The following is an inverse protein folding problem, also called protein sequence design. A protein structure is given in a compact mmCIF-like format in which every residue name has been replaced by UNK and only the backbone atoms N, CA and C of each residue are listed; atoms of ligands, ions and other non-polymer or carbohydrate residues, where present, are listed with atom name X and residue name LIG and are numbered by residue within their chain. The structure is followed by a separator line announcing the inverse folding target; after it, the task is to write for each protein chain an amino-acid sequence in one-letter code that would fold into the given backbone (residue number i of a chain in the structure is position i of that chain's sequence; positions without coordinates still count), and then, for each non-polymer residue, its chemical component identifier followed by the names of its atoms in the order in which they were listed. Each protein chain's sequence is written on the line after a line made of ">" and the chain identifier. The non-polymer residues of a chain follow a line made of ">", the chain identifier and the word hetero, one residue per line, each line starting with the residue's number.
data_IF_388327022464
#
_entry.id   IF_388327022464
#
_cell.length_a   1.000
_cell.length_b   1.000
_cell.length_c   1.000
_cell.angle_alpha   90.00
_cell.angle_beta   90.00
_cell.angle_gamma   90.00
#
_symmetry.space_group_name_H-M   'P 1'
#
loop_
_entity.id
_entity.type
_entity.pdbx_description
1 polymer ?
#
# COMPACT_ATOMS: atom_id res chain seq x y z
N UNK A 1 40.30 37.30 27.30
CA UNK A 1 40.03 38.96 26.21
C UNK A 1 38.59 38.25 25.43
N UNK A 2 37.52 38.83 25.69
CA UNK A 2 36.09 39.03 25.35
C UNK A 2 35.81 37.72 24.25
N UNK A 3 34.87 36.89 24.69
CA UNK A 3 33.75 36.07 24.27
C UNK A 3 32.57 36.95 23.14
N UNK A 4 32.56 36.59 22.21
CA UNK A 4 30.93 37.44 21.47
C UNK A 4 30.32 35.55 20.78
N UNK A 5 29.21 35.57 21.88
CA UNK A 5 28.21 34.74 21.33
C UNK A 5 27.34 35.34 20.41
N UNK A 6 26.77 34.36 19.50
CA UNK A 6 25.82 35.36 18.37
C UNK A 6 24.59 34.10 18.37
N UNK A 7 23.39 34.00 19.19
CA UNK A 7 22.08 32.75 18.63
C UNK A 7 21.39 33.68 17.90
N UNK A 8 21.33 32.60 16.93
CA UNK A 8 19.88 33.05 15.80
C UNK A 8 18.96 32.45 16.53
N UNK A 9 17.68 32.86 16.60
CA UNK A 9 16.62 32.52 17.22
C UNK A 9 16.06 32.46 15.66
N UNK A 10 15.23 31.35 15.09
CA UNK A 10 14.28 31.34 14.06
C UNK A 10 12.82 30.98 14.29
N UNK A 11 12.42 31.79 14.68
CA UNK A 11 10.98 31.86 14.78
C UNK A 11 10.17 31.68 13.34
N UNK A 12 9.39 30.41 13.24
CA UNK A 12 8.55 30.12 12.09
C UNK A 12 6.94 30.38 12.52
N UNK A 13 6.43 30.99 12.35
CA UNK A 13 5.14 31.10 12.75
C UNK A 13 4.42 30.35 11.63
N UNK A 14 3.91 29.56 11.74
CA UNK A 14 2.60 28.71 11.03
C UNK A 14 1.10 29.80 10.72
N UNK A 15 1.09 29.95 9.65
CA UNK A 15 0.02 30.77 9.51
C UNK A 15 -1.27 29.38 9.26
N UNK A 16 -2.46 28.92 9.89
CA UNK A 16 -3.42 28.59 9.47
C UNK A 16 -3.79 29.38 8.96
N UNK A 17 -4.78 28.41 7.48
CA UNK A 17 -5.48 29.35 6.54
C UNK A 17 -6.66 28.23 6.37
N UNK A 18 -7.66 28.72 7.25
CA UNK A 18 -9.03 28.30 7.38
C UNK A 18 -9.77 28.22 6.09
N UNK A 19 -9.64 27.83 4.80
CA UNK A 19 -11.16 28.16 3.91
C UNK A 19 -12.08 27.05 3.99
N UNK A 20 -13.69 27.72 4.77
CA UNK A 20 -14.20 26.97 4.40
C UNK A 20 -15.67 26.66 3.29
N UNK A 21 -15.56 25.64 3.30
CA UNK A 21 -16.85 25.27 2.29
C UNK A 21 -18.51 25.40 2.67
N UNK A 22 -19.10 26.11 1.91
CA UNK A 22 -20.24 26.45 1.76
C UNK A 22 -20.69 25.19 1.16
N UNK A 23 -21.92 24.85 1.87
CA UNK A 23 -23.17 23.52 1.38
C UNK A 23 -24.11 24.62 0.63
N UNK A 24 -24.28 24.39 -1.21
CA UNK A 24 -25.31 24.09 -1.57
C UNK A 24 -25.96 22.99 -1.92
N UNK A 25 -27.68 23.13 -1.60
CA UNK A 25 -28.30 22.23 -1.65
C UNK A 25 -29.21 22.59 -2.83
N UNK A 26 -29.40 21.72 -3.90
CA UNK A 26 -30.58 22.04 -4.74
C UNK A 26 -31.12 20.82 -5.11
N UNK A 27 -32.45 20.72 -4.59
CA UNK A 27 -33.76 19.78 -4.75
C UNK A 27 -34.16 20.04 -6.41
N UNK A 28 -34.12 18.99 -6.83
CA UNK A 28 -35.09 18.67 -8.08
C UNK A 28 -36.01 17.00 -8.29
N UNK A 29 -37.28 17.43 -8.28
CA UNK A 29 -38.25 16.81 -8.33
C UNK A 29 -38.28 15.39 -9.45
N UNK A 30 -38.58 14.59 -8.93
CA UNK A 30 -39.42 13.13 -9.86
C UNK A 30 -39.93 13.31 -10.63
N UNK A 31 -40.05 12.58 -11.96
CA UNK A 31 -41.17 11.87 -12.48
C UNK A 31 -41.07 10.61 -12.59
N UNK A 32 -41.99 10.01 -13.28
CA UNK A 32 -42.61 8.53 -12.85
C UNK A 32 -42.25 8.41 -14.08
N UNK A 33 -42.08 7.32 -14.64
CA UNK A 33 -42.80 6.13 -15.91
C UNK A 33 -42.63 4.87 -16.24
N UNK A 34 -43.55 3.65 -15.57
CA UNK A 34 -44.26 2.80 -15.46
C UNK A 34 -44.50 2.05 -16.91
N UNK A 35 -43.36 1.02 -16.99
CA UNK A 35 -44.01 0.03 -18.30
C UNK A 35 -43.37 -1.09 -18.04
N UNK A 36 -44.00 -2.05 -18.03
CA UNK A 36 -44.22 -3.91 -18.17
C UNK A 36 -43.99 -4.25 -19.56
N UNK A 37 -43.56 -5.73 -18.95
CA UNK A 37 -43.99 -6.50 -20.05
C UNK A 37 -42.32 -7.30 -20.49
N UNK A 38 -42.20 -8.46 -20.75
CA UNK A 38 -42.40 -9.57 -20.79
C UNK A 38 -41.48 -10.80 -20.71
N UNK A 39 -42.19 -12.39 -19.72
CA UNK A 39 -41.50 -13.36 -19.64
C UNK A 39 -41.11 -14.10 -21.09
N UNK A 40 -40.22 -14.84 -21.02
CA UNK A 40 -39.94 -16.19 -22.34
C UNK A 40 -38.90 -16.66 -21.40
N UNK A 41 -39.05 -17.83 -20.94
CA UNK A 41 -38.89 -19.09 -20.73
C UNK A 41 -38.49 -19.70 -22.06
N UNK A 42 -37.45 -20.05 -22.19
CA UNK A 42 -36.88 -21.31 -22.76
C UNK A 42 -35.63 -22.21 -22.40
N UNK A 43 -36.45 -23.38 -22.42
CA UNK A 43 -36.23 -24.45 -21.63
C UNK A 43 -35.40 -25.43 -22.74
N UNK A 44 -33.70 -25.45 -22.67
CA UNK A 44 -33.64 -26.56 -23.99
C UNK A 44 -32.50 -27.79 -23.32
N UNK A 45 -33.04 -28.99 -23.31
CA UNK A 45 -32.89 -30.22 -22.84
C UNK A 45 -31.76 -30.77 -23.93
N UNK A 46 -30.09 -31.12 -23.62
CA UNK A 46 -29.66 -31.83 -24.71
C UNK A 46 -28.89 -32.76 -23.89
N UNK A 47 -28.96 -34.18 -24.08
CA UNK A 47 -28.54 -35.34 -23.30
C UNK A 47 -27.11 -35.16 -23.25
N UNK A 48 -26.55 -36.12 -22.43
CA UNK A 48 -25.28 -36.77 -22.26
C UNK A 48 -25.52 -37.76 -23.18
N UNK A 49 -24.28 -38.23 -23.86
CA UNK A 49 -23.74 -39.16 -24.03
C UNK A 49 -22.54 -40.01 -23.19
N UNK A 50 -22.83 -40.89 -22.65
CA UNK A 50 -21.63 -41.69 -21.71
C UNK A 50 -21.39 -42.82 -22.49
N UNK A 51 -19.95 -42.48 -22.64
CA UNK A 51 -19.03 -43.79 -23.23
C UNK A 51 -17.66 -43.68 -21.80
N UNK A 52 -18.02 -44.82 -21.27
CA UNK A 52 -17.18 -45.53 -20.23
C UNK A 52 -15.89 -46.41 -21.02
N UNK A 53 -14.99 -45.83 -20.49
CA UNK A 53 -13.70 -46.73 -20.93
C UNK A 53 -13.29 -46.76 -19.69
N UNK A 54 -12.66 -48.37 -18.96
CA UNK A 54 -12.16 -48.29 -18.00
C UNK A 54 -10.79 -48.10 -17.79
N UNK A 55 -9.76 -47.50 -16.44
CA UNK A 55 -8.65 -48.12 -16.56
C UNK A 55 -7.75 -46.77 -16.76
N UNK A 56 -7.15 -46.13 -15.11
CA UNK A 56 -6.06 -45.65 -15.06
C UNK A 56 -6.05 -44.50 -14.40
N UNK A 57 -5.52 -44.79 -13.05
CA UNK A 57 -5.26 -43.47 -12.09
C UNK A 57 -4.99 -42.36 -11.74
N UNK A 58 -6.27 -41.61 -11.53
CA UNK A 58 -6.35 -40.52 -11.39
C UNK A 58 -5.29 -40.01 -10.07
N UNK A 59 -4.27 -39.59 -10.63
CA UNK A 59 -3.73 -38.49 -9.61
C UNK A 59 -4.24 -37.59 -9.65
N UNK A 60 -4.74 -37.35 -8.33
CA UNK A 60 -5.24 -36.14 -8.24
C UNK A 60 -3.90 -35.09 -7.56
N UNK A 61 -3.83 -34.71 -8.54
CA UNK A 61 -2.50 -33.47 -8.57
C UNK A 61 -3.29 -32.42 -8.00
N UNK A 62 -3.84 -32.80 -6.75
CA UNK A 62 -3.63 -30.76 -5.61
C UNK A 62 -2.58 -30.51 -5.51
N UNK A 63 -2.45 -30.13 -6.87
CA UNK A 63 -1.13 -28.68 -6.32
C UNK A 63 -1.44 -27.99 -5.54
N UNK A 64 -0.64 -28.66 -4.33
CA UNK A 64 -0.81 -27.50 -2.81
C UNK A 64 0.15 -26.51 -3.73
N UNK A 65 -0.14 -25.70 -3.87
CA UNK A 65 0.89 -24.16 -3.84
C UNK A 65 0.89 -23.78 -2.53
N UNK A 66 0.87 -24.40 -1.73
CA UNK A 66 2.30 -24.08 -0.34
C UNK A 66 2.83 -23.17 -1.35
N UNK A 67 3.25 -21.72 -0.73
CA UNK A 67 3.81 -20.73 -0.31
C UNK A 67 5.10 -21.35 -0.35
N UNK A 68 6.22 -21.45 -1.85
CA UNK A 68 7.46 -21.91 -1.48
C UNK A 68 8.93 -20.56 -1.41
N UNK A 69 9.48 -20.77 -0.85
CA UNK A 69 10.79 -19.87 -1.00
C UNK A 69 11.31 -19.53 -2.12
N UNK A 70 11.09 -18.54 -2.63
CA UNK A 70 12.36 -17.60 -3.54
C UNK A 70 13.60 -17.42 -3.85
N UNK A 71 14.39 -17.78 -4.73
CA UNK A 71 15.68 -17.47 -4.83
C UNK A 71 16.28 -15.84 -4.32
N UNK A 72 17.11 -16.39 -3.37
CA UNK A 72 17.77 -15.16 -2.91
C UNK A 72 18.02 -13.92 -4.13
N UNK A 73 17.96 -12.83 -3.96
CA UNK A 73 18.49 -11.88 -4.20
C UNK A 73 20.02 -11.93 -4.93
N UNK A 74 21.15 -12.04 -3.68
CA UNK A 74 22.20 -11.79 -3.16
C UNK A 74 22.79 -11.25 -2.17
N UNK A 75 24.12 -10.53 -2.15
CA UNK A 75 24.65 -10.31 -1.25
C UNK A 75 24.41 -8.57 -1.44
N UNK A 76 24.43 -7.62 -2.34
CA UNK A 76 24.43 -6.43 -2.85
C UNK A 76 23.24 -6.23 -3.95
N UNK A 77 22.18 -5.45 -3.08
CA UNK A 77 21.03 -5.11 -3.39
C UNK A 77 20.65 -3.59 -3.11
N UNK A 78 19.89 -3.13 -3.94
CA UNK A 78 19.63 -1.59 -3.87
C UNK A 78 18.27 -1.23 -3.46
N UNK A 79 17.62 -0.93 -2.45
CA UNK A 79 16.53 -0.66 -1.60
C UNK A 79 16.29 0.66 -1.68
N UNK A 80 14.88 1.18 -2.66
CA UNK A 80 14.50 2.62 -2.51
C UNK A 80 13.00 2.48 -1.44
N UNK A 81 12.68 3.36 -0.73
CA UNK A 81 11.56 3.82 -0.11
C UNK A 81 11.15 4.49 -0.32
N UNK A 82 9.80 4.43 -0.79
CA UNK A 82 9.04 5.37 -1.39
C UNK A 82 7.89 5.55 -0.17
N UNK A 83 7.73 6.95 0.27
CA UNK A 83 6.76 7.57 1.61
C UNK A 83 6.80 8.93 1.57
N UNK A 84 5.79 9.12 2.50
CA UNK A 84 5.95 10.46 3.23
C UNK A 84 5.30 10.27 4.48
N UNK A 85 5.23 10.89 5.43
CA UNK A 85 4.79 11.30 6.90
C UNK A 85 5.10 10.13 7.81
N UNK A 86 3.93 9.55 7.78
CA UNK A 86 4.51 8.05 8.71
C UNK A 86 5.17 7.43 8.40
N UNK A 87 5.85 7.39 7.09
CA UNK A 87 7.13 6.47 6.62
C UNK A 87 7.81 6.91 7.32
N UNK A 88 8.64 7.96 6.89
CA UNK A 88 9.90 8.83 7.87
C UNK A 88 9.46 8.59 9.15
N UNK A 89 8.40 8.62 9.83
CA UNK A 89 8.66 8.53 11.60
C UNK A 89 9.15 7.08 11.85
N UNK A 90 8.75 6.30 11.02
CA UNK A 90 9.20 4.83 10.70
C UNK A 90 10.78 4.81 10.58
N UNK A 91 10.91 5.26 9.58
CA UNK A 91 12.40 4.97 8.91
C UNK A 91 12.53 6.02 10.15
N UNK A 92 12.71 7.16 11.33
CA UNK A 92 12.97 7.96 11.89
C UNK A 92 13.37 6.90 12.86
N UNK A 93 12.91 5.81 13.07
CA UNK A 93 12.82 4.29 14.39
C UNK A 93 14.33 3.77 14.35
N UNK A 94 14.98 3.77 13.58
CA UNK A 94 16.36 3.57 12.90
C UNK A 94 16.30 2.29 12.44
N UNK A 95 16.09 2.84 11.39
CA UNK A 95 16.02 1.53 9.99
C UNK A 95 17.12 1.65 9.63
N UNK A 96 18.17 2.72 8.80
CA UNK A 96 19.46 3.12 8.77
C UNK A 96 20.07 2.00 9.32
N UNK A 97 20.11 2.23 10.75
CA UNK A 97 20.84 1.65 11.61
C UNK A 97 20.89 0.28 11.64
N UNK A 98 19.68 -0.49 11.42
CA UNK A 98 19.14 -1.98 11.48
C UNK A 98 20.27 -2.27 10.57
N UNK A 99 19.95 -1.78 9.04
CA UNK A 99 20.62 -2.25 8.10
C UNK A 99 22.04 -2.15 8.12
N UNK A 100 22.45 -1.07 8.49
CA UNK A 100 24.08 -1.41 9.12
C UNK A 100 24.35 -2.61 9.81
N UNK A 101 23.90 -2.58 10.91
CA UNK A 101 23.71 -3.55 11.96
C UNK A 101 23.94 -4.74 10.98
N UNK A 102 23.26 -5.33 10.21
CA UNK A 102 22.71 -6.44 9.74
C UNK A 102 23.66 -6.83 8.65
N UNK A 103 23.98 -5.56 7.94
CA UNK A 103 25.08 -5.72 6.82
C UNK A 103 26.46 -6.57 7.37
N UNK A 104 26.89 -5.51 8.52
CA UNK A 104 28.13 -5.83 9.40
C UNK A 104 28.28 -7.45 10.40
N UNK A 105 26.69 -7.84 10.07
CA UNK A 105 26.09 -9.18 11.16
C UNK A 105 26.60 -10.30 9.96
N UNK A 106 25.80 -10.51 8.85
CA UNK A 106 25.53 -10.90 7.55
C UNK A 106 26.53 -10.66 6.75
N UNK A 107 27.50 -10.26 6.44
CA UNK A 107 28.51 -9.86 5.34
C UNK A 107 27.63 -9.43 3.99
N UNK A 108 26.74 -8.85 4.47
CA UNK A 108 25.42 -8.04 2.78
C UNK A 108 25.93 -6.86 2.55
N UNK A 109 25.54 -6.32 1.52
CA UNK A 109 25.81 -4.87 0.95
C UNK A 109 24.20 -4.77 0.92
N UNK A 110 23.13 -4.40 1.51
CA UNK A 110 21.76 -3.95 1.54
C UNK A 110 22.01 -2.64 1.64
N UNK A 111 21.47 -1.67 0.66
CA UNK A 111 21.70 -0.54 0.41
C UNK A 111 20.43 0.42 0.47
N UNK A 112 19.61 0.89 1.58
CA UNK A 112 18.17 1.19 1.40
C UNK A 112 18.45 3.06 1.70
N UNK A 113 17.69 3.45 0.66
CA UNK A 113 17.63 5.03 0.54
C UNK A 113 15.90 5.27 1.29
N UNK A 114 15.82 6.62 1.38
CA UNK A 114 14.26 6.84 1.27
C UNK A 114 14.05 8.12 0.38
N UNK A 115 12.82 8.47 -0.66
CA UNK A 115 12.26 9.27 -1.19
C UNK A 115 10.83 9.84 -0.72
N UNK A 116 10.73 10.96 -0.77
CA UNK A 116 9.50 11.21 -0.84
C UNK A 116 8.47 11.18 -2.24
N UNK A 117 7.57 10.29 -2.23
CA UNK A 117 6.24 10.07 -3.67
C UNK A 117 5.28 10.08 -2.75
N UNK A 118 4.59 10.75 -3.85
CA UNK A 118 4.79 11.79 -4.70
C UNK A 118 4.76 12.75 -3.84
N UNK A 119 5.90 13.59 -4.79
CA UNK A 119 6.42 14.82 -4.61
C UNK A 119 5.31 16.02 -4.08
N UNK A 120 5.26 17.14 -3.16
CA UNK A 120 4.25 18.27 -2.88
C UNK A 120 4.42 18.74 -4.18
N UNK A 121 5.01 19.36 -4.93
CA UNK A 121 5.16 19.75 -6.14
C UNK A 121 6.23 19.02 -6.96
N UNK A 122 5.80 19.20 -8.59
CA UNK A 122 4.00 20.10 -8.81
C UNK A 122 3.17 18.99 -8.91
N UNK A 123 3.64 17.82 -8.81
CA UNK A 123 2.24 17.00 -8.82
C UNK A 123 1.19 17.21 -7.81
N UNK A 124 1.74 17.05 -6.80
CA UNK A 124 0.81 17.54 -5.59
C UNK A 124 0.60 16.67 -4.67
N UNK A 125 0.46 16.63 -3.28
CA UNK A 125 0.50 15.94 -2.67
C UNK A 125 -0.70 14.99 -2.03
N UNK A 126 -1.43 14.00 -2.70
CA UNK A 126 -2.47 13.30 -2.25
C UNK A 126 -2.23 12.06 -1.30
N UNK A 127 -1.09 11.16 -2.15
CA UNK A 127 -0.44 10.17 -1.58
C UNK A 127 -1.66 8.75 -1.32
N UNK A 128 -2.13 8.54 -2.18
CA UNK A 128 -3.46 7.15 -1.77
C UNK A 128 -3.38 6.30 -3.49
N UNK A 129 -4.42 5.74 -3.53
CA UNK A 129 -4.21 4.77 -4.99
C UNK A 129 -4.24 5.06 -6.25
N UNK A 130 -5.07 6.15 -6.10
CA UNK A 130 -4.80 6.70 -7.58
C UNK A 130 -3.76 7.48 -8.05
N UNK A 131 -3.40 8.45 -7.17
CA UNK A 131 -1.93 8.81 -7.21
C UNK A 131 -0.86 7.99 -8.09
N UNK A 132 -0.61 6.87 -7.40
CA UNK A 132 0.65 5.72 -7.38
C UNK A 132 -0.43 5.03 -9.00
N UNK A 133 -1.21 4.87 -9.46
CA UNK A 133 -1.95 4.24 -10.41
C UNK A 133 -1.63 4.91 -11.71
N UNK A 134 -1.93 6.90 -11.60
CA UNK A 134 -1.81 7.74 -12.69
C UNK A 134 -0.31 7.76 -12.65
N UNK A 135 0.40 7.85 -11.95
CA UNK A 135 2.26 8.06 -12.21
C UNK A 135 2.65 7.16 -13.27
N UNK A 136 1.99 5.87 -12.51
CA UNK A 136 3.05 3.86 -12.80
C UNK A 136 2.12 3.48 -13.48
N UNK A 137 1.00 3.65 -13.75
CA UNK A 137 -0.10 3.00 -14.88
C UNK A 137 -0.34 3.86 -16.23
N UNK A 138 -1.01 4.55 -15.69
CA UNK A 138 -1.65 5.69 -16.61
C UNK A 138 -0.86 6.91 -17.67
N UNK A 139 0.73 7.10 -16.67
CA UNK A 139 1.22 7.59 -17.18
C UNK A 139 2.80 6.93 -17.16
N UNK A 140 2.55 5.42 -17.49
CA UNK A 140 3.99 4.58 -17.53
C UNK A 140 4.87 4.85 -18.68
N UNK A 141 5.83 5.03 -18.53
CA UNK A 141 6.95 5.02 -19.37
C UNK A 141 8.28 5.69 -19.20
N UNK A 142 9.55 6.08 -20.05
CA UNK A 142 10.75 6.18 -19.22
C UNK A 142 10.73 7.81 -19.03
N UNK A 143 9.80 8.45 -19.06
CA UNK A 143 9.99 10.15 -18.53
C UNK A 143 9.08 10.04 -17.82
N UNK A 144 9.39 10.92 -16.47
CA UNK A 144 8.76 11.56 -15.49
C UNK A 144 7.34 12.08 -15.84
N UNK A 145 6.08 12.15 -14.91
CA UNK A 145 5.09 12.14 -14.99
C UNK A 145 5.22 13.69 -14.52
N UNK A 146 5.29 14.39 -14.43
CA UNK A 146 5.05 15.91 -13.24
C UNK A 146 6.07 15.75 -12.80
N UNK A 147 7.60 15.60 -12.83
CA UNK A 147 8.78 15.35 -12.31
C UNK A 147 8.76 13.98 -11.15
N UNK A 148 7.48 13.47 -11.23
CA UNK A 148 7.32 12.06 -10.51
C UNK A 148 7.86 10.57 -11.35
N UNK A 149 9.04 10.11 -10.52
CA UNK A 149 9.58 8.81 -11.82
C UNK A 149 8.32 8.01 -11.88
N UNK A 150 8.38 7.26 -12.92
CA UNK A 150 7.31 6.33 -13.19
C UNK A 150 8.26 4.70 -12.96
N UNK A 151 7.36 3.33 -12.69
CA UNK A 151 8.17 2.38 -12.77
C UNK A 151 9.67 1.89 -13.40
N UNK A 152 9.00 2.16 -14.45
CA UNK A 152 10.71 2.29 -16.02
C UNK A 152 11.71 2.59 -15.17
N UNK A 153 11.43 4.11 -14.66
CA UNK A 153 13.26 4.86 -14.29
C UNK A 153 13.19 4.47 -12.59
N UNK A 154 12.42 3.89 -11.99
CA UNK A 154 12.54 3.38 -10.50
C UNK A 154 13.08 1.95 -10.88
N UNK A 155 12.78 1.11 -11.32
CA UNK A 155 13.39 -0.25 -11.75
C UNK A 155 14.80 -0.68 -12.55
N UNK A 156 14.91 0.43 -13.32
CA UNK A 156 16.11 0.70 -13.91
C UNK A 156 17.17 0.93 -13.19
N UNK A 157 16.89 1.00 -12.13
CA UNK A 157 18.13 1.53 -10.84
C UNK A 157 17.99 0.89 -9.13
N UNK A 158 16.85 0.23 -9.31
CA UNK A 158 16.69 -0.42 -7.49
C UNK A 158 16.54 -1.76 -7.70
N UNK A 159 16.81 -2.38 -7.00
CA UNK A 159 16.43 -3.85 -6.72
C UNK A 159 15.20 -4.72 -6.06
N UNK A 160 14.63 -3.69 -5.52
CA UNK A 160 13.60 -3.77 -3.92
C UNK A 160 13.23 -1.93 -4.17
N UNK A 161 11.74 -2.34 -4.26
CA UNK A 161 11.09 -0.85 -4.34
C UNK A 161 10.53 -0.79 -3.18
N UNK A 162 9.80 -0.45 -2.02
CA UNK A 162 9.29 -0.37 -1.44
C UNK A 162 8.29 1.13 -0.89
N UNK A 163 7.08 0.80 -1.24
CA UNK A 163 6.07 1.72 -1.39
C UNK A 163 4.76 1.61 0.05
N UNK A 164 4.56 2.82 0.34
CA UNK A 164 2.90 3.19 0.58
C UNK A 164 2.24 4.52 0.87
N UNK A 165 1.08 4.14 1.00
CA UNK A 165 -0.07 5.41 1.02
C UNK A 165 -0.01 6.05 2.31
N UNK A 166 -0.46 7.43 2.37
CA UNK A 166 -0.58 8.31 3.46
C UNK A 166 -2.20 8.32 4.03
N UNK A 167 -2.28 9.10 5.18
CA UNK A 167 -3.61 9.33 5.41
C UNK A 167 -4.73 9.22 4.55
N UNK A 168 -4.45 9.95 3.61
CA UNK A 168 -5.86 10.11 3.11
C UNK A 168 -6.57 8.17 2.34
N UNK A 169 -5.23 7.55 2.14
CA UNK A 169 -5.72 5.88 2.15
C UNK A 169 -6.57 5.55 2.84
N UNK A 170 -6.88 6.03 3.89
CA UNK A 170 -7.77 5.75 5.43
C UNK A 170 -8.91 6.35 5.38
N UNK A 171 -9.11 7.00 4.92
CA UNK A 171 -10.34 7.84 4.38
C UNK A 171 -11.18 7.63 3.72
N UNK A 172 -12.12 6.52 3.62
CA UNK A 172 -12.66 5.95 2.54
C UNK A 172 -13.95 6.21 2.27
N UNK A 173 -14.97 6.62 1.72
CA UNK A 173 -16.17 6.93 1.37
C UNK A 173 -16.96 5.79 1.47
N UNK A 174 -18.08 5.82 1.05
CA UNK A 174 -19.22 4.18 0.55
C UNK A 174 -19.16 4.00 -0.60
N UNK A 175 -18.96 2.67 -1.11
CA UNK A 175 -19.29 2.80 -2.58
C UNK A 175 -19.89 2.87 -3.15
N UNK A 176 -20.11 3.26 -4.65
CA UNK A 176 -21.28 3.66 -5.01
C UNK A 176 -21.53 2.51 -6.12
N UNK A 177 -20.90 1.54 -6.37
CA UNK A 177 -21.46 0.37 -7.17
C UNK A 177 -20.99 0.38 -8.37
N UNK A 178 -19.72 1.22 -8.66
CA UNK A 178 -19.48 1.92 -10.08
C UNK A 178 -17.51 1.56 -10.21
N UNK A 179 -16.83 1.02 -10.29
CA UNK A 179 -15.75 0.82 -9.79
C UNK A 179 -15.38 1.69 -10.89
N UNK A 180 -14.52 2.72 -10.74
CA UNK A 180 -13.55 4.01 -12.25
C UNK A 180 -12.08 4.00 -11.76
N UNK A 181 -11.47 3.39 -12.17
CA UNK A 181 -9.89 3.00 -11.73
C UNK A 181 -9.61 4.37 -12.29
N UNK A 182 -10.35 5.37 -13.12
CA UNK A 182 -10.19 6.81 -13.49
C UNK A 182 -10.05 7.76 -12.69
N UNK A 183 -11.12 7.46 -11.35
CA UNK A 183 -11.61 8.02 -9.97
C UNK A 183 -10.78 8.81 -9.32
N UNK A 184 -10.67 9.34 -8.50
CA UNK A 184 -10.25 10.15 -7.83
C UNK A 184 -10.97 10.35 -5.94
N UNK A 185 -12.40 9.25 -6.66
CA UNK A 185 -12.86 9.02 -4.91
C UNK A 185 -12.07 7.87 -4.51
N UNK A 186 -12.22 7.89 -3.28
CA UNK A 186 -11.57 7.53 -2.36
C UNK A 186 -12.61 6.19 -1.69
N UNK A 187 -13.00 5.57 -2.54
CA UNK A 187 -13.97 4.40 -2.67
C UNK A 187 -13.24 3.10 -2.42
N UNK A 188 -13.73 1.66 -1.76
CA UNK A 188 -12.99 0.66 -1.73
C UNK A 188 -13.16 -0.24 -3.61
N UNK A 189 -13.72 -0.34 -3.97
CA UNK A 189 -14.01 -0.55 -5.03
C UNK A 189 -12.94 0.19 -6.37
N UNK A 190 -12.97 1.34 -6.28
CA UNK A 190 -12.25 2.47 -7.14
C UNK A 190 -10.58 2.16 -6.47
N UNK A 191 -10.08 1.82 -5.26
CA UNK A 191 -8.78 1.14 -4.64
C UNK A 191 -8.50 -0.03 -5.31
N UNK A 192 -9.52 -1.13 -5.60
CA UNK A 192 -9.33 -2.07 -6.16
C UNK A 192 -8.91 -1.76 -7.43
N UNK A 193 -9.93 -1.53 -8.17
CA UNK A 193 -9.48 -1.36 -9.33
C UNK A 193 -7.84 -0.81 -9.89
N UNK A 194 -7.76 0.37 -8.87
CA UNK A 194 -6.22 0.74 -9.34
C UNK A 194 -4.93 0.03 -8.60
N UNK A 195 -5.43 -0.55 -7.50
CA UNK A 195 -4.61 -1.94 -7.25
C UNK A 195 -4.26 -3.12 -7.82
N UNK A 196 -5.58 -3.80 -8.89
CA UNK A 196 -5.30 -4.41 -9.67
C UNK A 196 -4.55 -3.97 -10.61
N UNK A 197 -4.36 -2.59 -11.52
CA UNK A 197 -3.37 -1.91 -12.30
C UNK A 197 -2.35 -2.05 -12.39
N UNK A 198 -1.85 -1.51 -10.66
CA UNK A 198 -0.75 -1.52 -10.23
C UNK A 198 -0.06 -2.94 -9.82
N UNK A 199 -0.77 -4.06 -9.67
CA UNK A 199 -0.01 -5.30 -9.56
C UNK A 199 0.19 -5.47 -11.01
N UNK A 200 -0.67 -5.37 -12.19
CA UNK A 200 -0.29 -5.96 -13.31
C UNK A 200 0.34 -5.09 -13.83
N UNK A 201 0.91 -3.62 -13.50
CA UNK A 201 2.48 -2.74 -14.01
C UNK A 201 3.35 -3.53 -13.39
N UNK A 202 3.62 -3.54 -11.94
CA UNK A 202 4.80 -3.88 -11.06
C UNK A 202 5.23 -5.61 -11.46
N UNK A 203 4.18 -6.29 -12.18
CA UNK A 203 4.54 -7.53 -12.85
C UNK A 203 5.24 -7.58 -14.07
N UNK A 204 5.15 -6.33 -14.72
CA UNK A 204 6.33 -6.57 -16.26
C UNK A 204 7.78 -6.48 -15.71
N UNK A 205 8.12 -6.06 -14.73
CA UNK A 205 9.34 -5.82 -14.18
C UNK A 205 9.80 -7.01 -13.60
N UNK A 206 9.85 -8.48 -13.43
CA UNK A 206 9.77 -9.84 -12.53
C UNK A 206 11.46 -9.68 -11.44
N UNK A 207 12.58 -8.80 -12.01
CA UNK A 207 14.04 -8.77 -11.87
C UNK A 207 13.83 -7.56 -10.56
N UNK A 208 13.21 -6.71 -10.06
CA UNK A 208 12.74 -5.78 -9.16
C UNK A 208 11.55 -6.77 -8.37
N UNK A 209 12.00 -6.42 -7.18
CA UNK A 209 10.92 -6.46 -5.86
C UNK A 209 10.19 -5.60 -5.12
N UNK A 210 8.61 -5.91 -4.93
CA UNK A 210 8.03 -4.33 -4.35
C UNK A 210 7.47 -5.53 -3.13
N UNK A 211 7.72 -3.92 -2.45
CA UNK A 211 7.05 -4.60 -0.66
C UNK A 211 6.09 -3.52 -0.56
N UNK A 212 4.70 -3.76 -0.34
CA UNK A 212 3.74 -2.52 -0.53
C UNK A 212 3.59 -2.91 1.24
N UNK A 213 3.18 -1.61 1.51
CA UNK A 213 2.74 -1.80 3.42
C UNK A 213 1.45 -1.01 3.18
N UNK A 214 0.69 -1.52 4.14
CA UNK A 214 -0.82 -1.38 4.29
C UNK A 214 -0.56 -0.45 5.38
N UNK A 215 -1.51 0.44 5.44
CA UNK A 215 -1.62 1.76 6.29
C UNK A 215 -1.69 3.19 5.44
N UNK A 216 -1.65 4.21 6.11
CA UNK A 216 -1.46 4.52 7.79
C UNK A 216 -2.95 4.46 8.37
N UNK A 217 -3.28 3.73 9.25
CA UNK A 217 -4.41 4.12 10.17
C UNK A 217 -4.43 5.64 10.79
N UNK A 218 -5.92 6.21 10.77
CA UNK A 218 -6.01 7.22 11.71
C UNK A 218 -6.66 6.92 13.85
N UNK A 219 -6.47 7.83 14.01
CA UNK A 219 -7.10 7.96 15.66
C UNK A 219 -8.26 7.90 15.34
N UNK A 220 -8.87 7.27 16.54
CA UNK A 220 -10.52 7.52 16.24
C UNK A 220 -10.98 9.18 16.22
N UNK A 221 -10.62 10.08 16.93
CA UNK A 221 -10.77 11.41 16.48
C UNK A 221 -10.64 11.71 15.07
N UNK A 222 -10.12 11.00 14.26
CA UNK A 222 -9.51 11.82 13.36
C UNK A 222 -10.32 11.00 11.97
N UNK A 223 -11.27 9.94 12.04
CA UNK A 223 -12.20 8.76 10.70
C UNK A 223 -13.22 8.71 11.82
N UNK A 224 -14.25 8.20 11.20
CA UNK A 224 -16.04 7.67 11.58
C UNK A 224 -15.05 5.92 11.27
N UNK A 225 -15.97 4.96 11.95
CA UNK A 225 -16.25 3.85 12.36
C UNK A 225 -16.75 3.26 11.16
N UNK A 226 -17.29 3.99 10.50
CA UNK A 226 -18.16 3.36 9.11
C UNK A 226 -16.56 3.12 8.23
N UNK A 227 -15.75 5.00 8.16
CA UNK A 227 -14.74 5.13 6.85
C UNK A 227 -13.52 4.06 7.66
N UNK A 228 -13.43 4.06 8.62
CA UNK A 228 -12.21 3.16 9.40
C UNK A 228 -12.61 1.74 9.02
N UNK A 229 -13.76 1.39 9.47
CA UNK A 229 -14.11 -0.04 9.16
C UNK A 229 -13.74 -0.62 7.28
N UNK A 230 -14.58 0.55 6.48
CA UNK A 230 -13.53 0.11 5.28
C UNK A 230 -12.43 0.19 4.81
N UNK A 231 -11.54 1.01 5.39
CA UNK A 231 -10.19 1.04 5.29
C UNK A 231 -9.27 -0.31 5.68
N UNK A 232 -9.97 -1.11 6.92
CA UNK A 232 -9.52 -2.35 7.40
C UNK A 232 -10.18 -3.45 6.59
N UNK A 233 -11.30 -3.22 6.04
CA UNK A 233 -11.89 -4.16 4.91
C UNK A 233 -10.85 -3.98 3.64
N UNK A 234 -10.34 -2.76 3.30
CA UNK A 234 -9.48 -2.68 2.17
C UNK A 234 -8.08 -3.12 2.00
N UNK A 235 -7.52 -3.42 3.26
CA UNK A 235 -6.11 -3.76 3.80
C UNK A 235 -6.12 -5.30 4.10
N UNK A 236 -7.70 -5.54 4.39
CA UNK A 236 -7.38 -7.24 4.34
C UNK A 236 -7.53 -8.02 3.07
N UNK A 237 -8.02 -7.10 2.43
CA UNK A 237 -8.34 -7.39 1.05
C UNK A 237 -6.98 -7.62 0.60
N UNK A 238 -6.22 -6.64 0.56
CA UNK A 238 -4.88 -6.30 -0.17
C UNK A 238 -3.84 -7.83 0.63
N UNK A 239 -4.26 -8.03 1.79
CA UNK A 239 -3.34 -9.54 2.17
C UNK A 239 -4.04 -10.57 1.75
N UNK A 240 -5.35 -10.44 1.46
CA UNK A 240 -5.78 -12.22 1.37
C UNK A 240 -5.91 -12.28 -0.19
N UNK A 241 -6.45 -11.42 -0.67
CA UNK A 241 -6.66 -11.91 -2.06
C UNK A 241 -5.69 -10.93 -3.16
N UNK A 242 -5.43 -9.37 -3.02
CA UNK A 242 -4.47 -9.09 -3.99
C UNK A 242 -3.31 -9.54 -3.87
N UNK A 243 -2.24 -9.84 -2.79
CA UNK A 243 -0.96 -10.73 -2.37
C UNK A 243 -1.37 -11.93 -3.35
N UNK A 244 -0.26 -12.26 -3.74
CA UNK A 244 -0.12 -13.88 -4.20
C UNK A 244 0.79 -14.02 -4.46
N UNK A 245 0.61 -15.63 -4.09
CA UNK A 245 2.58 -15.95 -3.80
C UNK A 245 3.14 -16.44 -4.65
N UNK A 246 4.08 -16.26 -5.15
CA UNK A 246 5.25 -16.27 -5.97
C UNK A 246 5.44 -15.34 -7.15
N UNK A 247 4.92 -14.81 -7.27
CA UNK A 247 5.14 -13.49 -8.27
C UNK A 247 6.09 -12.21 -6.90
N UNK A 248 6.19 -10.89 -8.13
CA UNK A 248 7.29 -10.03 -7.30
C UNK A 248 7.12 -8.77 -6.20
N UNK A 249 6.11 -9.79 -5.72
CA UNK A 249 4.94 -8.49 -5.08
C UNK A 249 4.81 -9.26 -3.77
N UNK A 250 4.92 -8.12 -2.61
CA UNK A 250 5.09 -9.24 -1.18
C UNK A 250 4.22 -7.50 -0.82
N UNK A 251 3.52 -8.25 0.38
CA UNK A 251 2.76 -7.08 1.81
C UNK A 251 3.51 -6.54 3.02
N UNK A 252 4.12 -5.61 3.33
CA UNK A 252 4.29 -5.51 4.74
C UNK A 252 2.95 -5.06 5.71
N UNK A 253 2.80 -5.90 6.73
CA UNK A 253 1.34 -5.50 6.90
C UNK A 253 1.73 -4.48 8.71
N UNK A 254 1.92 -3.81 8.63
CA UNK A 254 1.94 -2.33 9.18
C UNK A 254 0.36 -1.47 10.28
N UNK A 255 -0.75 -2.32 8.67
CA UNK A 255 -2.20 -1.71 9.52
C UNK A 255 -2.21 -2.39 10.96
N UNK A 256 -2.07 -3.88 10.33
CA UNK A 256 -1.50 -4.73 11.75
C UNK A 256 -1.10 -4.78 13.27
N UNK A 257 0.26 -3.87 13.04
CA UNK A 257 1.03 -3.74 13.89
C UNK A 257 0.59 -2.07 14.74
N UNK A 258 0.11 -1.32 13.53
CA UNK A 258 0.06 0.24 14.18
C UNK A 258 -1.56 0.07 14.81
N UNK A 259 -2.46 -0.65 14.44
CA UNK A 259 -3.87 -0.98 14.73
C UNK A 259 -4.04 -1.97 16.52
N UNK A 260 -2.96 -2.67 16.32
CA UNK A 260 -3.24 -4.03 17.43
C UNK A 260 -3.83 -4.70 16.65
N UNK A 261 -4.78 -5.39 15.68
CA UNK A 261 -5.87 -5.65 15.01
C UNK A 261 -7.28 -4.73 15.84
N UNK A 262 -6.95 -3.32 15.36
CA UNK A 262 -8.06 -2.88 15.96
C UNK A 262 -8.48 -1.85 14.26
N UNK A 263 -9.21 -1.32 14.62
CA UNK A 263 -9.91 0.13 13.06
C UNK A 263 -8.74 1.36 13.48
N UNK A 264 -8.12 1.28 14.68
CA UNK A 264 -7.97 2.89 14.22
C UNK A 264 -6.42 2.41 15.18
N UNK A 265 -5.30 3.94 15.03
CA UNK A 265 -4.66 3.88 15.81
C UNK A 265 -4.60 4.53 17.29
N UNK A 266 -4.33 3.62 18.33
CA UNK A 266 -4.59 3.95 19.45
C UNK A 266 -3.81 4.64 20.66
N UNK A 267 -4.38 5.73 21.26
CA UNK A 267 -3.55 7.01 21.24
C UNK A 267 -2.43 6.50 22.23
N UNK A 268 -1.77 5.64 22.53
CA UNK A 268 -0.78 5.31 22.79
C UNK A 268 0.33 5.08 21.62
N UNK A 269 0.06 4.73 20.93
CA UNK A 269 0.89 4.71 19.20
C UNK A 269 0.66 5.93 18.46
N UNK A 270 0.09 6.74 18.82
CA UNK A 270 -0.54 7.98 18.30
C UNK A 270 0.50 9.16 18.83
N UNK A 271 0.90 10.03 18.09
CA UNK A 271 1.71 11.77 18.47
C UNK A 271 0.42 12.04 19.27
N UNK A 272 -0.41 12.44 19.46
CA UNK A 272 -1.87 12.54 19.82
C UNK A 272 -3.04 11.92 19.53
N UNK A 273 -4.04 12.39 19.91
CA UNK A 273 -6.12 11.72 19.87
C UNK A 273 -5.78 12.57 18.89
N UNK A 274 -5.60 13.70 18.15
CA UNK A 274 -5.66 14.21 17.19
C UNK A 274 -4.65 14.57 15.77
N UNK A 275 -3.64 13.79 16.79
CA UNK A 275 -2.67 13.85 15.21
C UNK A 275 -2.33 12.25 15.39
N UNK A 276 -2.89 11.25 13.85
CA UNK A 276 -2.76 10.27 13.40
C UNK A 276 -1.17 9.33 13.06
N UNK A 277 -0.41 10.41 13.30
CA UNK A 277 1.27 10.02 13.22
C UNK A 277 1.79 9.22 14.27
N UNK A 278 2.49 8.10 14.22
CA UNK A 278 3.30 7.05 14.98
C UNK A 278 4.53 8.11 16.09
N UNK A 279 3.96 7.64 17.45
CA UNK A 279 5.13 8.17 18.31
C UNK A 279 6.54 7.05 18.29
N UNK A 280 7.20 8.00 18.78
CA UNK A 280 8.17 7.33 19.08
C UNK A 280 8.24 5.73 19.48
N UNK A 281 7.25 4.86 19.99
CA UNK A 281 7.14 4.33 21.04
C UNK A 281 6.99 3.13 19.59
N UNK A 282 5.68 3.53 18.63
CA UNK A 282 5.36 2.75 17.67
C UNK A 282 6.86 2.70 16.57
N UNK A 283 7.09 3.76 16.37
CA UNK A 283 8.39 3.95 15.31
C UNK A 283 9.65 3.07 16.05
N UNK A 284 9.75 2.82 17.19
CA UNK A 284 11.35 2.18 17.74
C UNK A 284 10.45 0.76 17.37
N UNK A 285 9.50 -0.08 17.68
CA UNK A 285 9.00 -0.91 17.40
C UNK A 285 8.61 -1.62 15.84
N UNK A 286 8.21 -0.97 15.06
CA UNK A 286 7.86 -1.19 13.59
C UNK A 286 9.13 -1.16 12.90
N UNK A 287 10.11 -0.28 12.95
CA UNK A 287 11.29 -0.01 12.19
C UNK A 287 12.28 -1.22 11.89
N UNK A 288 13.03 -1.75 13.15
CA UNK A 288 12.96 -3.26 12.94
C UNK A 288 12.31 -4.27 12.17
N UNK A 289 10.94 -4.49 12.55
CA UNK A 289 10.16 -5.24 11.87
C UNK A 289 9.74 -5.17 10.68
N UNK A 290 9.88 -3.68 10.14
CA UNK A 290 10.11 -3.42 8.62
C UNK A 290 11.02 -3.41 8.05
N UNK A 291 12.73 -3.57 8.61
CA UNK A 291 13.72 -3.90 7.90
C UNK A 291 13.82 -5.00 7.70
N UNK A 292 13.64 -6.10 8.89
CA UNK A 292 13.16 -7.21 8.62
C UNK A 292 11.88 -8.02 7.83
N UNK A 293 11.32 -7.50 7.49
CA UNK A 293 10.49 -8.07 6.32
C UNK A 293 10.96 -7.60 4.73
N UNK A 294 11.54 -6.38 4.66
CA UNK A 294 12.34 -6.06 3.31
C UNK A 294 13.32 -7.20 3.42
N UNK A 295 14.47 -8.04 4.56
CA UNK A 295 15.46 -9.07 4.28
C UNK A 295 14.45 -10.16 3.61
N UNK A 296 13.45 -10.78 4.55
CA UNK A 296 13.36 -11.90 3.97
C UNK A 296 12.79 -11.81 2.54
N UNK A 297 12.27 -10.50 2.21
CA UNK A 297 11.60 -10.45 0.73
C UNK A 297 13.14 -10.53 0.13
N UNK A 298 14.54 -10.23 0.07
CA UNK A 298 15.61 -10.02 -0.26
C UNK A 298 16.47 -11.51 -0.61
N UNK A 299 16.09 -11.70 0.60
CA UNK A 299 16.44 -13.30 0.94
C UNK A 299 15.75 -14.73 0.73
N UNK A 300 14.79 -13.99 -0.19
CA UNK A 300 13.35 -15.38 -0.91
C UNK A 300 12.86 -16.21 0.07
N UNK A 301 12.40 -15.14 1.25
CA UNK A 301 11.53 -15.80 1.92
C UNK A 301 10.14 -14.80 1.96
N UNK A 302 9.91 -14.05 1.23
CA UNK A 302 8.83 -13.22 0.75
C UNK A 302 7.47 -13.55 1.12
N UNK A 303 7.40 -14.71 1.07
CA UNK A 303 6.08 -15.56 0.90
C UNK A 303 5.51 -16.29 2.09
N UNK A 304 6.55 -16.60 2.92
CA UNK A 304 7.02 -17.70 3.73
C UNK A 304 7.01 -17.03 5.00
N UNK A 305 7.63 -15.83 5.02
CA UNK A 305 8.03 -15.14 6.48
C UNK A 305 6.43 -14.29 6.93
N UNK A 306 6.70 -14.10 8.15
CA UNK A 306 5.53 -12.86 8.50
C UNK A 306 5.35 -11.64 8.17
N UNK A 307 4.40 -11.41 7.33
CA UNK A 307 3.88 -10.22 6.67
C UNK A 307 4.09 -8.64 7.22
N UNK A 308 4.10 -9.46 9.47
CA UNK A 308 4.80 -8.27 9.92
C UNK A 308 5.75 -7.87 9.80
N UNK A 309 6.61 -8.92 9.71
CA UNK A 309 8.46 -8.90 9.79
C UNK A 309 8.51 -9.25 11.12
N UNK A 310 8.15 -9.92 11.98
CA UNK A 310 8.20 -10.89 13.26
C UNK A 310 9.06 -11.73 12.75
N UNK A 311 9.88 -12.50 13.85
CA UNK A 311 10.83 -13.74 13.58
C UNK A 311 9.88 -14.92 13.66
#
# INVERSE_FOLDING_TARGET
>A
MNARTWGFLALLAMTAVLLGCSSGSSKKAAEDATSSNDVTTSTDTAAQDVTTHPDGLTTDVTTNLDAQDQTSMGSDVKILFLHHSTGGVIWGGGVEQWFTDYNSNQGTSYQIVEQAFPKDAPYGWNNYPFDYWNIWVNHAGPVAFTEEPTLEMLTAKQDVIVWKHCFPVSGIDADNGAPDVTSEQKTVENYKAQYAGLKTKMREFPATRFVVWTGAALTQASNSEESATRARTFFQWVKSEWDEPGDNIFVWDFYELETQGGLYLPDNFAASPDDSHPNDTLAQLAAPLFAQRVVDVIEGRGDTGKITGEP
#
